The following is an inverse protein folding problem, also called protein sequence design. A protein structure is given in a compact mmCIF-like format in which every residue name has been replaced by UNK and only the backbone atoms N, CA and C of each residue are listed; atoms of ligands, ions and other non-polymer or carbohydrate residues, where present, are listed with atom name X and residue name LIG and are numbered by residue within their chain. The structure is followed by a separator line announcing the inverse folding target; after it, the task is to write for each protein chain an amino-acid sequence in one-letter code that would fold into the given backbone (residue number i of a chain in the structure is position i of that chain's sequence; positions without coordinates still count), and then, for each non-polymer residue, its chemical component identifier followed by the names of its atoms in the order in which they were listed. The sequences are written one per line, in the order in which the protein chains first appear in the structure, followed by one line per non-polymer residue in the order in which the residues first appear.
data_IF_201939838641
#
_entry.id   IF_201939838641
#
_cell.length_a   1.000
_cell.length_b   1.000
_cell.length_c   1.000
_cell.angle_alpha   90.00
_cell.angle_beta   90.00
_cell.angle_gamma   90.00
#
_symmetry.space_group_name_H-M   'P 1'
#
loop_
_entity.id
_entity.type
_entity.pdbx_description
1 polymer ?
#
# COMPACT_ATOMS: atom_id res chain seq x y z
N UNK A 1 18.78 12.93 14.69
CA UNK A 1 18.80 11.28 13.95
C UNK A 1 17.17 11.57 14.20
N UNK A 2 16.59 11.90 12.48
CA UNK A 2 14.99 11.81 12.18
C UNK A 2 14.84 10.33 12.47
N UNK A 3 13.37 9.99 13.77
CA UNK A 3 13.10 8.86 13.81
C UNK A 3 12.16 8.45 12.52
N UNK A 4 12.64 7.61 11.75
CA UNK A 4 12.50 7.16 9.79
C UNK A 4 11.13 6.40 10.64
N UNK A 5 10.31 6.75 11.13
CA UNK A 5 8.90 5.62 11.75
C UNK A 5 8.12 5.50 10.20
N UNK A 6 8.06 4.66 10.01
CA UNK A 6 7.29 4.51 8.41
C UNK A 6 5.98 3.65 8.79
N UNK A 7 6.37 3.06 9.94
CA UNK A 7 4.94 2.04 10.62
C UNK A 7 4.69 1.93 12.06
N UNK A 8 3.10 2.00 12.28
CA UNK A 8 3.04 1.72 13.70
C UNK A 8 2.47 0.16 13.52
N UNK A 9 1.86 -0.15 14.84
CA UNK A 9 1.40 -2.27 15.38
C UNK A 9 0.85 -1.00 16.70
N UNK A 10 -0.76 -1.75 16.10
CA UNK A 10 -2.23 -1.70 17.27
C UNK A 10 -1.62 -3.50 17.50
N UNK A 11 -1.86 -3.65 18.71
CA UNK A 11 -2.32 -5.09 19.02
C UNK A 11 -3.57 -5.62 18.75
N UNK A 12 -4.16 -6.30 18.33
CA UNK A 12 -5.61 -6.43 17.57
C UNK A 12 -6.22 -7.65 18.31
N UNK A 13 -7.14 -7.98 18.58
CA UNK A 13 -8.02 -9.63 19.02
C UNK A 13 -8.93 -9.32 17.83
N UNK A 14 -8.24 -10.33 16.95
CA UNK A 14 -9.09 -10.73 15.81
C UNK A 14 -10.17 -11.75 15.94
N UNK A 15 -11.41 -11.96 14.88
CA UNK A 15 -12.47 -13.22 15.66
C UNK A 15 -12.90 -13.43 14.40
N UNK A 16 -12.81 -14.46 14.21
CA UNK A 16 -13.15 -15.30 12.46
C UNK A 16 -14.42 -15.33 12.64
N UNK A 17 -15.76 -15.69 11.68
CA UNK A 17 -16.78 -15.82 11.52
C UNK A 17 -17.36 -16.77 12.05
N UNK A 18 -16.58 -17.77 12.32
CA UNK A 18 -16.82 -18.95 13.49
C UNK A 18 -16.63 -18.83 15.23
N UNK A 19 -16.11 -17.60 15.35
CA UNK A 19 -16.18 -17.36 16.69
C UNK A 19 -14.90 -17.60 17.28
N UNK A 20 -13.58 -18.75 16.66
CA UNK A 20 -12.46 -17.95 17.19
C UNK A 20 -11.53 -16.85 16.89
N UNK A 21 -10.86 -17.18 17.83
CA UNK A 21 -10.06 -15.54 18.18
C UNK A 21 -8.29 -15.66 18.13
N UNK A 22 -7.78 -14.47 17.88
CA UNK A 22 -6.29 -14.65 17.30
C UNK A 22 -5.77 -13.43 18.37
N UNK A 23 -5.04 -13.24 19.23
CA UNK A 23 -4.50 -12.02 19.70
C UNK A 23 -3.23 -11.78 20.04
N UNK A 24 -2.31 -13.10 18.55
CA UNK A 24 -1.26 -12.68 18.84
C UNK A 24 -0.85 -12.01 16.88
N UNK A 25 -1.79 -11.13 16.52
CA UNK A 25 -1.87 -10.11 15.28
C UNK A 25 -2.08 -8.64 16.12
N UNK A 26 -1.24 -8.12 14.91
CA UNK A 26 -0.77 -6.62 15.07
C UNK A 26 -2.13 -5.68 13.72
N UNK A 27 -2.65 -4.88 14.03
CA UNK A 27 -3.13 -3.82 12.92
C UNK A 27 -1.99 -3.08 12.07
N UNK A 28 -1.53 -2.99 11.38
CA UNK A 28 -0.88 -2.11 11.03
C UNK A 28 -1.21 -0.79 10.62
N UNK A 29 -0.64 0.09 11.06
CA UNK A 29 -0.84 1.39 10.38
C UNK A 29 0.40 2.25 9.66
N UNK A 30 -0.01 2.69 8.55
CA UNK A 30 1.49 2.50 7.91
C UNK A 30 0.94 4.76 8.13
N UNK A 31 2.02 5.23 8.30
CA UNK A 31 2.25 6.61 8.67
C UNK A 31 2.56 7.38 7.46
N UNK A 32 3.05 7.41 6.43
CA UNK A 32 3.30 7.91 4.95
C UNK A 32 2.23 7.67 4.14
N UNK A 33 1.75 9.27 4.07
CA UNK A 33 0.60 8.93 3.04
C UNK A 33 0.95 9.72 1.40
N UNK A 34 1.98 9.41 0.54
CA UNK A 34 2.21 10.18 -0.45
C UNK A 34 1.36 10.62 -1.80
N UNK A 35 1.35 11.54 -2.82
CA UNK A 35 0.80 11.65 -3.65
C UNK A 35 1.96 11.51 -4.84
N UNK A 36 1.82 10.20 -5.03
CA UNK A 36 2.77 9.25 -6.11
C UNK A 36 1.99 9.23 -7.16
N UNK A 37 1.08 9.08 -8.10
CA UNK A 37 0.57 8.74 -8.90
C UNK A 37 0.86 9.68 -9.92
N UNK A 38 1.98 9.12 -11.05
CA UNK A 38 1.89 9.66 -12.51
C UNK A 38 0.88 10.28 -13.01
N UNK A 39 0.09 11.39 -13.13
CA UNK A 39 -1.00 11.84 -13.80
C UNK A 39 -1.03 11.97 -15.10
N UNK A 40 0.80 12.33 -14.94
CA UNK A 40 0.39 12.57 -17.17
C UNK A 40 0.56 10.99 -17.29
N UNK A 41 0.72 10.00 -17.18
CA UNK A 41 1.12 8.77 -17.95
C UNK A 41 0.02 7.81 -17.22
N UNK A 42 -0.82 8.25 -15.89
CA UNK A 42 -1.92 7.14 -15.19
C UNK A 42 -3.09 7.53 -16.42
N UNK A 43 -4.16 6.41 -16.25
CA UNK A 43 -5.28 6.74 -16.40
C UNK A 43 -6.52 6.08 -15.17
N UNK A 44 -6.79 7.39 -15.24
CA UNK A 44 -7.59 7.39 -14.09
C UNK A 44 -9.12 8.15 -14.56
N UNK A 45 -10.28 8.46 -13.41
CA UNK A 45 -10.63 9.38 -13.45
C UNK A 45 -11.15 9.95 -12.39
N UNK A 46 -11.68 10.82 -12.07
CA UNK A 46 -12.18 11.90 -10.98
C UNK A 46 -13.75 12.12 -10.56
N UNK A 47 -14.20 11.65 -9.39
CA UNK A 47 -15.31 11.76 -9.60
C UNK A 47 -15.76 13.48 -8.65
N UNK A 48 -16.98 13.40 -8.64
CA UNK A 48 -17.16 14.38 -7.64
C UNK A 48 -17.12 15.06 -6.41
N UNK A 49 -16.59 13.61 -6.17
CA UNK A 49 -16.18 13.57 -4.34
C UNK A 49 -14.54 13.52 -4.25
N UNK A 50 -14.24 14.02 -5.33
CA UNK A 50 -12.58 13.64 -5.92
C UNK A 50 -12.18 12.22 -5.55
N UNK A 51 -12.67 11.01 -5.38
CA UNK A 51 -11.88 9.85 -5.69
C UNK A 51 -11.58 9.53 -6.97
N UNK A 52 -10.12 8.43 -6.97
CA UNK A 52 -9.89 8.26 -7.55
C UNK A 52 -10.38 6.88 -8.37
N UNK A 53 -10.44 7.07 -9.75
CA UNK A 53 -10.94 5.74 -10.00
C UNK A 53 -9.81 5.87 -11.05
N UNK A 54 -8.85 4.35 -10.50
CA UNK A 54 -7.52 4.19 -11.51
C UNK A 54 -7.84 2.93 -12.29
N UNK A 55 -7.64 2.96 -13.39
CA UNK A 55 -7.91 1.70 -14.63
C UNK A 55 -6.10 1.54 -14.74
N UNK A 56 -5.46 2.24 -14.65
CA UNK A 56 -3.71 1.99 -14.99
C UNK A 56 -2.96 2.52 -13.84
N UNK A 57 -1.82 2.24 -13.31
CA UNK A 57 -1.20 3.49 -12.67
C UNK A 57 0.36 3.05 -12.86
N UNK A 58 0.75 4.49 -13.11
CA UNK A 58 2.36 4.59 -12.47
C UNK A 58 2.66 5.47 -11.89
N UNK A 59 3.42 5.46 -11.12
CA UNK A 59 4.21 5.95 -10.17
C UNK A 59 5.37 7.04 -10.30
N UNK A 60 4.93 7.98 -9.49
CA UNK A 60 6.19 9.03 -9.00
C UNK A 60 7.42 8.53 -8.41
N UNK A 61 8.27 7.32 -8.74
CA UNK A 61 8.51 6.69 -7.75
C UNK A 61 9.90 7.66 -6.78
N UNK A 62 10.73 8.73 -7.40
CA UNK A 62 11.19 9.66 -6.63
C UNK A 62 11.04 10.37 -5.57
N UNK A 63 9.20 10.59 -5.47
CA UNK A 63 8.48 10.84 -4.00
C UNK A 63 8.98 9.81 -3.03
N UNK A 64 8.80 8.57 -2.77
CA UNK A 64 9.31 7.56 -2.36
C UNK A 64 10.62 6.51 -1.85
N UNK A 65 11.77 7.39 -2.50
CA UNK A 65 13.11 6.34 -2.43
C UNK A 65 13.68 6.64 -0.73
N UNK A 66 13.02 7.34 -0.27
CA UNK A 66 12.91 7.43 1.12
C UNK A 66 12.38 6.64 2.19
N UNK A 67 11.44 5.37 1.67
CA UNK A 67 10.58 4.89 2.42
C UNK A 67 10.50 3.61 1.58
N UNK A 68 9.95 2.57 2.77
CA UNK A 68 10.06 1.26 2.51
C UNK A 68 8.26 0.69 2.33
N UNK A 69 7.81 1.73 2.40
CA UNK A 69 5.84 1.56 2.48
C UNK A 69 5.54 3.00 2.92
N UNK A 70 4.79 2.95 2.03
CA UNK A 70 3.51 4.43 1.70
C UNK A 70 1.87 3.93 1.62
N UNK A 71 1.25 4.92 2.11
CA UNK A 71 0.10 4.26 1.37
C UNK A 71 -0.40 6.04 0.59
N UNK A 72 -0.68 5.51 -0.58
CA UNK A 72 -1.06 6.58 -2.07
C UNK A 72 -1.75 7.29 -1.73
N UNK A 73 -1.76 8.73 -1.74
CA UNK A 73 -2.88 9.57 -1.41
C UNK A 73 -4.15 9.66 -2.35
N UNK A 74 -3.81 9.32 -3.35
CA UNK A 74 -4.77 9.41 -4.41
C UNK A 74 -5.80 8.38 -4.13
N UNK A 75 -5.73 7.35 -3.77
CA UNK A 75 -6.32 6.11 -3.79
C UNK A 75 -5.97 5.16 -2.13
N UNK A 76 -6.53 5.45 -1.00
CA UNK A 76 -6.48 4.84 0.44
C UNK A 76 -6.16 3.39 0.34
N UNK A 77 -6.85 2.84 -0.28
CA UNK A 77 -6.84 1.29 -0.08
C UNK A 77 -5.08 1.11 -0.95
N UNK A 78 -4.08 1.88 -1.34
CA UNK A 78 -2.90 1.37 -2.21
C UNK A 78 -1.85 1.86 -1.30
N UNK A 79 -1.38 0.30 -1.32
CA UNK A 79 -0.29 0.00 -0.43
C UNK A 79 0.77 -0.31 -1.72
N UNK A 80 1.59 1.20 -1.41
CA UNK A 80 3.10 0.96 -2.27
C UNK A 80 4.91 0.77 -1.60
N UNK A 81 5.01 -0.17 -2.16
CA UNK A 81 6.44 -0.78 -1.39
C UNK A 81 7.79 -0.54 -1.78
N UNK A 82 8.82 -0.93 -1.72
CA UNK A 82 10.02 -0.79 -2.76
C UNK A 82 10.22 -1.77 -2.62
N UNK A 83 11.07 -2.49 -3.99
CA UNK A 83 11.82 -3.41 -3.67
C UNK A 83 12.58 -4.23 -3.62
N UNK A 84 13.02 -3.43 -1.87
CA UNK A 84 13.44 -4.32 -1.17
C UNK A 84 12.21 -5.09 -0.42
N UNK A 85 11.50 -4.28 0.03
CA UNK A 85 10.54 -4.75 1.08
C UNK A 85 9.70 -6.05 0.38
N UNK A 86 9.64 -5.72 -0.93
CA UNK A 86 8.75 -6.79 -1.91
C UNK A 86 9.93 -8.01 -1.72
N UNK A 87 10.89 -8.07 -1.56
CA UNK A 87 12.19 -9.34 -1.80
C UNK A 87 12.54 -9.54 -0.52
N UNK A 88 12.14 -9.01 0.74
CA UNK A 88 11.68 -9.37 2.31
C UNK A 88 10.82 -10.33 2.20
N UNK A 89 9.45 -9.82 1.80
CA UNK A 89 8.36 -10.47 1.84
C UNK A 89 8.74 -12.01 1.12
N UNK A 90 8.98 -11.89 -0.32
CA UNK A 90 9.14 -13.06 -0.39
C UNK A 90 10.50 -14.02 -0.30
N UNK A 91 11.26 -13.50 0.22
CA UNK A 91 12.40 -14.82 0.37
C UNK A 91 11.47 -15.57 1.81
N UNK A 92 10.58 -14.45 2.86
CA UNK A 92 10.00 -15.03 4.29
C UNK A 92 9.07 -16.07 3.80
N UNK A 93 8.46 -15.58 2.12
CA UNK A 93 7.24 -16.50 2.55
C UNK A 93 6.30 -16.05 2.60
N UNK A 94 5.83 -14.93 3.23
CA UNK A 94 4.52 -14.40 3.62
C UNK A 94 3.53 -14.41 2.55
N UNK A 95 2.31 -14.30 3.09
CA UNK A 95 1.05 -15.14 2.85
C UNK A 95 -0.14 -14.23 3.09
N UNK A 96 -1.08 -14.13 2.22
CA UNK A 96 -1.96 -12.99 2.31
C UNK A 96 -2.15 -11.91 1.85
N UNK A 97 -0.85 -11.43 0.58
CA UNK A 97 -1.13 -10.50 0.12
C UNK A 97 -0.54 -11.36 -1.51
N UNK A 98 -0.78 -10.48 -2.65
CA UNK A 98 0.07 -10.19 -3.76
C UNK A 98 0.39 -9.06 -4.29
N UNK A 99 1.43 -8.76 -4.79
CA UNK A 99 2.41 -7.91 -5.44
C UNK A 99 1.72 -7.50 -6.48
N UNK A 100 1.85 -6.24 -7.11
CA UNK A 100 1.44 -5.69 -8.55
C UNK A 100 2.35 -5.22 -9.13
N UNK A 101 2.99 -5.44 -10.11
CA UNK A 101 4.02 -4.04 -10.75
C UNK A 101 3.35 -2.77 -10.98
N UNK A 102 4.15 -1.89 -11.49
CA UNK A 102 3.59 -0.85 -12.05
C UNK A 102 3.18 -1.01 -13.50
N UNK A 103 1.95 -0.17 -13.75
CA UNK A 103 1.44 -0.28 -15.14
C UNK A 103 0.61 -1.44 -15.89
N UNK A 104 0.35 -2.21 -14.41
CA UNK A 104 -1.14 -3.34 -14.52
C UNK A 104 -2.03 -2.49 -14.35
N UNK A 105 -2.89 -3.14 -15.56
CA UNK A 105 -4.11 -2.19 -15.52
C UNK A 105 -4.98 -3.57 -15.52
N UNK A 106 -6.66 -3.29 -14.53
CA UNK A 106 -7.17 -4.01 -14.64
C UNK A 106 -8.64 -4.21 -15.82
N UNK A 107 -8.25 -3.67 -17.28
CA UNK A 107 -9.24 -3.54 -18.54
C UNK A 107 -8.35 -4.01 -19.74
N UNK A 108 -8.52 -5.20 -20.17
CA UNK A 108 -7.81 -5.66 -21.29
C UNK A 108 -8.05 -5.15 -22.26
#
# INVERSE_FOLDING_TARGET
MVDNKEIEFFPAHIVDKKGNYDDTFFALNILQLIPCLDKEKSIFEIDEDNYYSIKKWFIEAQKMESYSIVRMKEHSSYIIVSEEFKNICEREKLKGFNFTEEGYSIWR
#
